data_IF_133812524994
#
_entry.id   IF_133812524994
#
_cell.length_a   1.000
_cell.length_b   1.000
_cell.length_c   1.000
_cell.angle_alpha   90.00
_cell.angle_beta   90.00
_cell.angle_gamma   90.00
#
_symmetry.space_group_name_H-M   'P 1'
#
loop_
_entity.id
_entity.type
_entity.pdbx_description
1 polymer ?
#
# COMPACT_ATOMS: atom_id res chain seq x y z
N UNK A 1 -18.76 56.75 21.19
CA UNK A 1 -19.05 55.67 21.90
C UNK A 1 -18.02 54.42 21.19
N UNK A 2 -16.74 54.55 22.13
CA UNK A 2 -15.70 53.26 21.75
C UNK A 2 -16.33 52.10 22.12
N UNK A 3 -16.70 50.76 21.12
CA UNK A 3 -16.49 49.98 21.93
C UNK A 3 -15.28 48.61 20.73
N UNK A 4 -14.25 47.89 21.46
CA UNK A 4 -13.42 47.47 20.63
C UNK A 4 -13.91 45.83 21.18
N UNK A 5 -13.73 44.86 20.56
CA UNK A 5 -13.53 43.45 20.60
C UNK A 5 -13.03 42.87 19.31
N UNK A 6 -11.69 42.41 19.14
CA UNK A 6 -11.48 40.85 19.64
C UNK A 6 -11.34 40.17 18.32
N UNK A 7 -9.92 39.97 18.14
CA UNK A 7 -9.94 38.63 17.30
C UNK A 7 -10.60 37.41 17.94
N UNK A 8 -10.86 36.81 16.90
CA UNK A 8 -11.18 35.39 17.20
C UNK A 8 -10.78 34.62 16.10
N UNK A 9 -9.10 34.20 16.05
CA UNK A 9 -8.96 32.89 15.23
C UNK A 9 -9.79 31.69 15.24
N UNK A 10 -10.55 31.78 14.09
CA UNK A 10 -11.47 30.46 13.79
C UNK A 10 -10.28 29.48 12.55
N UNK A 11 -9.26 28.82 13.05
CA UNK A 11 -8.57 27.57 12.50
C UNK A 11 -9.75 26.57 12.88
N UNK A 12 -10.39 26.06 11.70
CA UNK A 12 -10.77 24.98 11.13
C UNK A 12 -11.79 24.60 10.08
N UNK A 13 -11.52 23.79 9.05
CA UNK A 13 -12.41 23.69 8.37
C UNK A 13 -12.10 23.84 7.13
N UNK A 14 -11.82 23.06 5.61
CA UNK A 14 -12.18 23.28 4.34
C UNK A 14 -11.37 24.35 3.33
N UNK A 15 -10.45 23.72 3.02
CA UNK A 15 -11.18 22.78 1.52
C UNK A 15 -9.70 21.97 0.82
N UNK A 16 -10.54 20.28 0.56
CA UNK A 16 -9.71 19.68 0.10
C UNK A 16 -9.83 19.79 -1.31
N UNK A 17 -8.81 20.62 -1.54
CA UNK A 17 -8.45 21.03 -3.15
C UNK A 17 -7.09 20.54 -3.72
N UNK A 18 -6.82 19.84 -3.30
CA UNK A 18 -5.42 19.27 -3.46
C UNK A 18 -5.27 18.11 -5.31
N UNK A 19 -5.43 18.68 -6.03
CA UNK A 19 -5.89 18.01 -7.34
C UNK A 19 -5.45 16.54 -7.09
N UNK A 20 -6.35 15.37 -7.38
CA UNK A 20 -6.11 14.55 -7.67
C UNK A 20 -4.79 13.96 -8.46
N UNK A 21 -3.68 13.62 -8.49
CA UNK A 21 -2.62 13.44 -9.26
C UNK A 21 -2.83 12.53 -10.22
N UNK A 22 -3.66 12.10 -11.15
CA UNK A 22 -4.15 11.20 -12.24
C UNK A 22 -3.02 9.96 -11.99
N UNK A 23 -2.80 8.90 -11.83
CA UNK A 23 -1.98 7.43 -11.07
C UNK A 23 -2.40 7.21 -12.36
N UNK A 24 -0.98 7.66 -12.81
CA UNK A 24 -0.28 7.19 -14.51
C UNK A 24 -0.64 5.75 -14.32
N UNK A 25 -1.70 5.22 -15.76
CA UNK A 25 -2.14 3.71 -15.93
C UNK A 25 -0.80 3.29 -16.16
N UNK A 26 -0.49 2.47 -15.07
CA UNK A 26 0.92 1.49 -15.76
C UNK A 26 1.70 1.75 -14.53
N UNK A 27 1.99 2.66 -13.32
CA UNK A 27 2.97 2.41 -12.89
C UNK A 27 2.97 1.72 -11.11
N UNK A 28 1.57 1.87 -10.82
CA UNK A 28 1.46 0.92 -9.37
C UNK A 28 1.06 -0.19 -9.42
N UNK A 29 1.71 -1.06 -8.45
CA UNK A 29 1.76 -1.93 -8.53
C UNK A 29 0.76 -2.90 -7.86
N UNK A 30 -0.11 -3.98 -7.95
CA UNK A 30 -1.22 -4.71 -7.26
C UNK A 30 -0.65 -5.48 -5.64
N UNK A 31 0.56 -5.92 -5.38
CA UNK A 31 1.13 -6.16 -4.60
C UNK A 31 2.49 -5.70 -4.54
N UNK A 32 2.36 -5.24 -2.88
CA UNK A 32 4.24 -5.19 -2.30
C UNK A 32 4.79 -6.35 -1.67
N UNK A 33 6.03 -7.05 -1.90
CA UNK A 33 6.77 -7.79 -1.13
C UNK A 33 7.13 -7.27 -0.17
N UNK A 34 7.32 -6.81 1.04
CA UNK A 34 8.21 -6.31 2.11
C UNK A 34 9.04 -7.52 3.02
N UNK A 35 10.18 -6.88 3.19
CA UNK A 35 11.21 -7.72 3.99
C UNK A 35 11.40 -7.21 5.53
N UNK A 36 11.16 -7.68 6.26
CA UNK A 36 11.01 -6.72 7.72
C UNK A 36 12.51 -7.50 8.73
N UNK A 37 12.71 -6.63 9.04
CA UNK A 37 14.42 -6.66 9.99
C UNK A 37 14.08 -8.08 10.86
N UNK A 38 13.01 -8.51 11.50
CA UNK A 38 12.33 -9.77 12.21
C UNK A 38 12.69 -10.71 11.47
N UNK A 39 12.95 -11.24 10.66
CA UNK A 39 13.02 -12.04 9.38
C UNK A 39 11.58 -11.83 8.63
N UNK A 40 11.50 -12.74 7.53
CA UNK A 40 9.87 -13.24 7.03
C UNK A 40 9.53 -11.40 5.84
N UNK A 41 8.65 -12.08 5.06
CA UNK A 41 7.85 -11.50 4.08
C UNK A 41 7.02 -10.95 4.43
N UNK A 42 6.18 -9.95 4.00
CA UNK A 42 4.89 -9.72 3.95
C UNK A 42 4.70 -9.16 2.57
N UNK A 43 3.03 -9.56 2.19
CA UNK A 43 2.04 -9.34 1.02
C UNK A 43 1.91 -7.63 1.19
N UNK A 44 1.93 -7.23 0.90
CA UNK A 44 1.03 -5.62 1.29
C UNK A 44 0.16 -5.79 -0.40
N UNK A 45 -1.24 -5.15 -0.10
CA UNK A 45 -2.14 -5.31 -1.12
C UNK A 45 -2.48 -3.65 -1.85
N UNK A 46 -2.43 -3.60 -3.29
CA UNK A 46 -2.29 -1.57 -3.07
C UNK A 46 -3.31 -1.58 -4.14
N UNK A 47 -4.08 -2.82 -4.79
CA UNK A 47 -5.09 -2.49 -5.44
C UNK A 47 -6.09 -3.26 -5.15
N UNK A 48 -7.40 -2.88 -5.85
CA UNK A 48 -8.73 -3.40 -5.95
C UNK A 48 -8.49 -4.79 -6.30
N UNK A 49 -7.95 -4.85 -7.57
CA UNK A 49 -8.20 -6.40 -8.12
C UNK A 49 -7.39 -7.25 -7.44
N UNK A 50 -5.93 -6.84 -6.62
CA UNK A 50 -5.08 -7.68 -5.70
C UNK A 50 -6.13 -8.14 -4.66
N UNK A 51 -6.98 -7.03 -4.17
CA UNK A 51 -7.21 -7.49 -2.90
C UNK A 51 -8.27 -8.90 -3.12
N UNK A 52 -9.39 -8.42 -4.43
CA UNK A 52 -10.45 -10.05 -4.67
C UNK A 52 -9.45 -10.94 -5.33
N UNK A 53 -8.33 -10.93 -5.93
CA UNK A 53 -7.66 -12.02 -5.88
C UNK A 53 -6.76 -12.92 -4.83
N UNK A 54 -6.31 -12.43 -4.06
CA UNK A 54 -5.94 -12.49 -2.64
C UNK A 54 -6.57 -13.60 -1.71
N UNK A 55 -8.11 -12.83 -1.39
CA UNK A 55 -9.17 -13.33 -0.54
C UNK A 55 -9.28 -14.41 -1.46
N UNK A 56 -9.71 -14.94 -2.81
CA UNK A 56 -10.29 -15.96 -3.62
C UNK A 56 -8.85 -16.74 -3.78
N UNK A 57 -7.72 -16.74 -3.38
CA UNK A 57 -6.59 -17.54 -3.65
C UNK A 57 -5.46 -18.05 -2.47
N UNK A 58 -5.30 -17.16 -1.61
CA UNK A 58 -4.42 -16.61 -0.54
C UNK A 58 -5.44 -16.35 1.05
N UNK A 59 -6.14 -16.75 1.45
CA UNK A 59 -7.09 -16.39 2.40
C UNK A 59 -6.07 -16.17 3.95
N UNK A 60 -4.55 -16.96 3.88
CA UNK A 60 -3.97 -16.56 5.08
C UNK A 60 -2.83 -15.53 4.75
N UNK A 61 -2.71 -15.31 3.78
CA UNK A 61 -2.08 -13.83 2.98
C UNK A 61 -2.65 -12.68 3.46
N UNK A 62 -4.12 -12.27 3.87
CA UNK A 62 -4.75 -11.51 4.02
C UNK A 62 -5.10 -10.94 5.54
N UNK A 63 -3.88 -11.11 6.17
CA UNK A 63 -4.26 -11.07 7.63
C UNK A 63 -2.40 -10.09 7.22
N UNK A 64 -2.08 -8.88 7.85
CA UNK A 64 -1.17 -8.02 7.51
C UNK A 64 -0.03 -8.53 8.77
N UNK A 65 -0.60 -9.10 9.83
CA UNK A 65 0.75 -10.01 10.43
C UNK A 65 1.46 -10.90 10.02
N UNK A 66 1.00 -11.39 8.71
CA UNK A 66 1.02 -12.57 8.24
C UNK A 66 2.72 -12.80 7.77
N UNK A 67 3.88 -13.42 8.43
CA UNK A 67 5.14 -13.60 7.99
C UNK A 67 4.80 -14.87 7.10
N UNK A 68 5.69 -14.65 5.93
CA UNK A 68 6.15 -15.71 5.05
C UNK A 68 7.78 -16.02 4.33
N UNK A 69 8.05 -16.78 4.61
CA UNK A 69 9.42 -17.37 4.04
C UNK A 69 9.93 -16.79 2.80
N UNK A 70 10.22 -17.30 2.24
CA UNK A 70 11.34 -16.35 1.43
C UNK A 70 10.46 -18.05 0.05
N UNK A 71 10.41 -18.82 -0.06
CA UNK A 71 9.90 -19.87 -0.55
C UNK A 71 8.21 -19.82 -1.03
N UNK A 72 7.63 -19.40 0.19
CA UNK A 72 6.80 -19.07 -0.11
C UNK A 72 6.45 -17.65 -0.75
N UNK A 73 6.94 -16.88 -0.46
CA UNK A 73 6.93 -15.07 -0.96
C UNK A 73 7.23 -15.79 -2.72
N UNK A 74 8.37 -15.73 -3.17
CA UNK A 74 8.64 -16.23 -4.35
C UNK A 74 7.58 -17.14 -5.05
N UNK A 75 6.83 -18.03 -4.26
CA UNK A 75 5.70 -18.85 -5.02
C UNK A 75 4.75 -17.63 -5.24
N UNK A 76 4.17 -16.98 -4.29
CA UNK A 76 3.31 -16.25 -4.07
C UNK A 76 3.67 -15.56 -5.23
N UNK A 77 5.07 -14.73 -5.74
CA UNK A 77 5.27 -13.34 -6.91
C UNK A 77 4.81 -14.21 -7.87
N UNK A 78 5.49 -15.86 -7.98
CA UNK A 78 5.64 -16.10 -9.68
C UNK A 78 3.69 -16.46 -9.91
N UNK A 79 3.16 -16.89 -9.06
CA UNK A 79 1.83 -17.37 -9.38
C UNK A 79 0.53 -15.87 -9.69
N UNK A 80 0.81 -14.57 -8.94
CA UNK A 80 0.49 -13.37 -9.02
C UNK A 80 0.95 -12.75 -10.24
N UNK A 81 2.03 -12.87 -10.76
CA UNK A 81 2.57 -12.52 -12.33
C UNK A 81 2.20 -13.62 -13.60
N UNK A 82 1.50 -14.89 -13.42
CA UNK A 82 1.19 -16.01 -14.40
C UNK A 82 -0.36 -15.08 -14.53
N UNK A 83 -1.09 -14.45 -12.95
CA UNK A 83 -1.97 -14.27 -13.36
C UNK A 83 -2.43 -13.22 -13.85
N UNK A 84 -1.09 -11.90 -14.31
CA UNK A 84 -1.14 -11.13 -15.10
C UNK A 84 -1.06 -9.70 -14.23
N UNK A 85 -0.84 -9.98 -12.82
CA UNK A 85 -0.47 -8.73 -10.96
C UNK A 85 0.39 -8.64 -11.21
N UNK A 86 1.00 -6.88 -11.15
CA UNK A 86 2.02 -6.33 -10.97
C UNK A 86 2.43 -6.27 -9.81
N UNK A 87 3.82 -6.74 -9.36
CA UNK A 87 4.44 -6.91 -8.20
C UNK A 87 5.48 -6.08 -7.80
N UNK A 88 6.17 -5.59 -6.55
CA UNK A 88 7.17 -4.70 -6.47
C UNK A 88 7.69 -5.05 -5.21
N UNK A 89 9.05 -5.17 -5.12
CA UNK A 89 9.77 -5.81 -3.89
C UNK A 89 10.14 -4.29 -3.18
N UNK A 90 9.80 -4.54 -2.25
CA UNK A 90 10.60 -3.51 -1.25
C UNK A 90 11.48 -3.83 -0.27
N UNK A 91 12.71 -3.50 -0.53
CA UNK A 91 13.85 -4.14 0.69
C UNK A 91 13.76 -3.31 1.85
N UNK A 92 14.55 -4.37 2.83
CA UNK A 92 14.71 -4.31 4.44
C UNK A 92 14.67 -2.49 4.77
N UNK A 93 15.00 -1.86 3.31
CA UNK A 93 15.35 -0.10 4.11
C UNK A 93 14.18 0.31 3.41
N UNK A 94 13.15 0.13 2.69
CA UNK A 94 12.17 0.49 2.28
C UNK A 94 12.47 0.98 0.60
N UNK A 95 13.77 0.40 0.36
CA UNK A 95 14.55 0.37 -1.10
C UNK A 95 13.71 -0.36 -2.22
N UNK A 96 13.07 -0.14 -3.09
CA UNK A 96 12.13 -0.75 -4.08
C UNK A 96 13.58 -1.41 -5.20
N UNK A 97 13.83 -2.61 -5.32
CA UNK A 97 15.02 -3.18 -6.20
C UNK A 97 13.56 -3.04 -7.11
N UNK A 98 14.56 -2.41 -8.47
CA UNK A 98 13.50 -1.95 -9.61
C UNK A 98 14.27 -3.27 -11.00
#
# INVERSE_FOLDING_TARGET
MQHATREAILETTTNLSAGNPGIPDGKVPDFRLQKHDEGGWQVGVVSTRGSYWLRANHLELCDQETRIDLSHANSFLREARKNGFKTEYIGPNGSAVI
#
